data_IF_070889272334
#
_entry.id   IF_070889272334
#
_cell.length_a   1.000
_cell.length_b   1.000
_cell.length_c   1.000
_cell.angle_alpha   90.00
_cell.angle_beta   90.00
_cell.angle_gamma   90.00
#
_symmetry.space_group_name_H-M   'P 1'
#
loop_
_entity.id
_entity.type
_entity.pdbx_description
1 polymer ?
#
# COMPACT_ATOMS: atom_id res chain seq x y z
N UNK A 1 -29.61 12.56 4.24
CA UNK A 1 -29.39 13.99 3.24
C UNK A 1 -27.96 14.01 3.98
N UNK A 2 -26.81 13.88 3.07
CA UNK A 2 -25.58 14.08 3.15
C UNK A 2 -25.13 15.48 3.90
N UNK A 3 -24.82 15.58 4.95
CA UNK A 3 -24.28 16.90 5.55
C UNK A 3 -22.73 17.16 4.58
N UNK A 4 -22.13 17.07 3.60
CA UNK A 4 -21.03 17.44 2.95
C UNK A 4 -21.31 17.48 1.64
N UNK A 5 -22.54 18.00 1.33
CA UNK A 5 -22.85 18.39 0.06
C UNK A 5 -22.81 19.95 -0.18
N UNK A 6 -21.06 20.63 -0.66
CA UNK A 6 -20.55 21.70 -0.71
C UNK A 6 -21.51 21.66 -2.39
N UNK A 7 -22.24 22.24 -2.54
CA UNK A 7 -22.75 23.41 -3.72
C UNK A 7 -21.73 22.75 -4.61
N UNK A 8 -21.70 24.28 -6.01
CA UNK A 8 -21.02 24.20 -7.01
C UNK A 8 -19.32 23.93 -7.01
N UNK A 9 -18.65 23.04 -7.82
CA UNK A 9 -16.84 22.70 -7.05
C UNK A 9 -16.14 23.92 -7.46
N UNK A 10 -15.45 23.72 -6.92
CA UNK A 10 -14.50 24.94 -6.52
C UNK A 10 -13.21 24.67 -7.63
N UNK A 11 -12.58 26.32 -8.43
CA UNK A 11 -11.57 25.95 -9.15
C UNK A 11 -10.45 24.89 -8.52
N UNK A 12 -10.45 24.72 -7.46
CA UNK A 12 -9.20 23.79 -7.16
C UNK A 12 -9.92 22.36 -7.37
N UNK A 13 -10.91 22.04 -7.07
CA UNK A 13 -11.47 20.74 -7.42
C UNK A 13 -11.96 20.58 -8.72
N UNK A 14 -11.72 21.56 -9.76
CA UNK A 14 -11.72 21.19 -11.43
C UNK A 14 -10.38 20.58 -11.72
N UNK A 15 -9.57 21.78 -10.75
CA UNK A 15 -7.51 21.19 -11.33
C UNK A 15 -7.47 19.91 -10.87
N UNK A 16 -7.84 19.73 -10.00
CA UNK A 16 -7.46 18.27 -9.16
C UNK A 16 -8.49 17.08 -9.90
N UNK A 17 -9.70 17.51 -10.16
CA UNK A 17 -10.15 16.82 -11.60
C UNK A 17 -9.55 16.28 -13.28
N UNK A 18 -8.88 17.71 -13.22
CA UNK A 18 -8.01 17.66 -14.65
C UNK A 18 -6.87 17.25 -14.30
N UNK A 19 -6.10 17.05 -13.18
CA UNK A 19 -4.80 16.25 -12.88
C UNK A 19 -5.33 14.89 -13.04
N UNK A 20 -6.23 14.33 -12.44
CA UNK A 20 -6.20 12.99 -12.88
C UNK A 20 -6.88 12.70 -14.18
N UNK A 21 -7.36 13.72 -14.48
CA UNK A 21 -7.76 13.14 -16.24
C UNK A 21 -6.45 13.21 -16.82
N UNK A 22 -5.67 13.87 -16.48
CA UNK A 22 -4.44 13.95 -17.27
C UNK A 22 -3.12 12.76 -17.06
N UNK A 23 -3.65 11.81 -16.22
CA UNK A 23 -2.92 10.98 -16.00
C UNK A 23 -3.88 9.60 -16.51
N UNK A 24 -5.17 9.73 -16.24
CA UNK A 24 -5.75 8.63 -16.44
C UNK A 24 -5.99 8.30 -17.81
N UNK A 25 -6.01 9.23 -19.17
CA UNK A 25 -6.10 9.69 -20.24
C UNK A 25 -4.82 9.21 -21.14
N UNK A 26 -3.71 9.15 -20.66
CA UNK A 26 -2.90 8.57 -21.05
C UNK A 26 -2.33 7.27 -20.66
N UNK A 27 -2.96 6.93 -19.84
CA UNK A 27 -3.01 5.60 -19.58
C UNK A 27 -3.94 4.53 -20.28
N UNK A 28 -5.55 4.96 -20.21
CA UNK A 28 -5.57 4.25 -21.37
C UNK A 28 -5.55 4.09 -22.77
N UNK A 29 -5.04 5.06 -23.18
CA UNK A 29 -4.11 4.94 -24.61
C UNK A 29 -3.06 4.12 -24.62
N UNK A 30 -2.41 3.89 -23.68
CA UNK A 30 -1.21 2.93 -23.59
C UNK A 30 -2.11 1.62 -22.99
N UNK A 31 -2.68 1.29 -22.42
CA UNK A 31 -3.76 0.19 -22.57
C UNK A 31 -4.41 -0.68 -23.77
N UNK A 32 -5.00 0.94 -24.55
CA UNK A 32 -5.55 0.51 -25.60
C UNK A 32 -5.08 -0.02 -27.12
N UNK A 33 -3.84 0.31 -26.95
CA UNK A 33 -2.51 0.46 -28.23
C UNK A 33 -1.96 -1.13 -27.76
N UNK A 34 -1.65 -1.37 -26.36
CA UNK A 34 -1.32 -2.80 -25.89
C UNK A 34 -2.59 -3.67 -26.44
N UNK A 35 -3.90 -3.70 -26.49
CA UNK A 35 -5.30 -4.20 -26.87
C UNK A 35 -4.68 -4.49 -28.41
N UNK A 36 -4.92 -3.14 -29.03
CA UNK A 36 -4.75 -3.10 -30.80
C UNK A 36 -3.59 -4.12 -30.76
N UNK A 37 -2.69 -4.38 -30.23
CA UNK A 37 -1.10 -4.98 -30.56
C UNK A 37 -1.49 -6.51 -30.37
N UNK A 38 -2.19 -6.98 -29.46
CA UNK A 38 -2.41 -8.10 -29.35
C UNK A 38 -3.66 -8.80 -29.96
N UNK A 39 -4.60 -7.82 -30.24
CA UNK A 39 -5.66 -8.30 -31.24
C UNK A 39 -4.88 -8.59 -32.52
N UNK A 40 -4.34 -7.62 -32.56
CA UNK A 40 -3.41 -7.52 -34.40
C UNK A 40 -3.01 -9.02 -34.43
N UNK A 41 -1.97 -9.28 -33.25
CA UNK A 41 -1.16 -10.63 -33.58
C UNK A 41 -1.54 -11.96 -33.08
N UNK A 42 -2.96 -11.81 -32.50
CA UNK A 42 -3.61 -12.88 -32.55
C UNK A 42 -4.75 -12.84 -33.55
N UNK A 43 -4.64 -12.33 -34.48
CA UNK A 43 -5.45 -12.45 -35.63
C UNK A 43 -4.49 -13.29 -36.65
N UNK A 44 -3.02 -12.87 -36.38
CA UNK A 44 -1.98 -13.57 -37.34
C UNK A 44 -1.67 -14.98 -36.91
N UNK A 45 -2.09 -15.75 -35.51
CA UNK A 45 -1.46 -16.86 -34.85
C UNK A 45 -0.72 -16.30 -34.23
N UNK A 46 0.04 -14.97 -33.73
CA UNK A 46 1.01 -14.64 -33.29
C UNK A 46 0.47 -14.55 -31.79
N UNK A 47 1.68 -14.24 -30.66
CA UNK A 47 1.36 -13.40 -29.51
C UNK A 47 2.48 -12.32 -29.51
N UNK A 48 2.07 -11.41 -28.73
CA UNK A 48 3.16 -10.27 -28.51
C UNK A 48 3.77 -10.42 -27.29
N UNK A 49 5.70 -9.87 -27.79
CA UNK A 49 6.58 -9.85 -26.85
C UNK A 49 6.62 -10.27 -25.64
N UNK A 50 6.57 -10.81 -25.03
CA UNK A 50 6.93 -10.49 -23.57
C UNK A 50 7.35 -9.21 -22.78
N UNK A 51 8.51 -8.77 -23.64
CA UNK A 51 8.98 -7.49 -23.23
C UNK A 51 8.33 -6.34 -23.28
N UNK A 52 7.82 -6.50 -24.56
CA UNK A 52 6.94 -5.81 -24.98
C UNK A 52 5.65 -5.05 -24.03
N UNK A 53 5.09 -6.31 -23.72
CA UNK A 53 4.29 -6.41 -22.25
C UNK A 53 4.00 -5.72 -21.29
N UNK A 54 5.61 -6.29 -20.42
CA UNK A 54 6.19 -6.02 -19.28
C UNK A 54 6.38 -4.81 -19.20
N UNK A 55 7.11 -3.94 -20.66
CA UNK A 55 7.20 -2.60 -20.58
C UNK A 55 5.99 -1.42 -20.64
N UNK A 56 4.81 -2.38 -21.23
CA UNK A 56 3.73 -1.10 -20.75
C UNK A 56 3.32 -1.54 -19.68
N UNK A 57 3.09 -2.51 -19.18
CA UNK A 57 2.60 -2.81 -17.93
C UNK A 57 3.16 -2.10 -16.93
N UNK A 58 4.54 -1.97 -16.69
CA UNK A 58 5.62 -1.24 -15.60
C UNK A 58 4.91 -0.11 -16.09
N UNK A 59 4.90 0.57 -17.28
CA UNK A 59 4.52 1.79 -17.54
C UNK A 59 2.77 2.32 -17.21
N UNK A 60 1.94 1.08 -17.19
CA UNK A 60 0.33 1.26 -16.19
C UNK A 60 0.54 1.38 -15.02
N UNK A 61 1.74 0.10 -14.41
CA UNK A 61 2.01 0.17 -13.11
C UNK A 61 2.22 1.74 -12.41
N UNK A 62 2.90 2.60 -12.81
CA UNK A 62 3.72 3.73 -12.39
C UNK A 62 2.30 4.44 -12.38
N UNK A 63 1.35 4.85 -13.76
CA UNK A 63 -0.05 5.71 -13.92
C UNK A 63 -0.73 5.15 -12.44
N UNK A 64 -1.18 3.62 -12.03
CA UNK A 64 -1.82 3.43 -11.18
C UNK A 64 -1.31 3.97 -10.00
N UNK A 65 -0.26 3.81 -9.49
CA UNK A 65 1.03 4.01 -8.05
C UNK A 65 0.52 5.68 -8.13
N UNK A 66 0.73 6.88 -9.40
CA UNK A 66 -0.07 8.06 -9.25
C UNK A 66 -0.86 8.86 -9.19
N UNK A 67 -1.95 7.67 -9.27
CA UNK A 67 -3.57 8.09 -9.49
C UNK A 67 -3.84 7.74 -7.96
N UNK A 68 -2.86 6.52 -7.35
CA UNK A 68 -3.50 5.97 -5.58
C UNK A 68 -2.74 7.32 -4.74
N UNK A 69 -1.74 7.43 -5.55
CA UNK A 69 -1.07 9.00 -4.38
C UNK A 69 -1.58 9.96 -4.69
N UNK A 70 -2.55 10.53 -5.62
CA UNK A 70 -2.76 11.71 -5.63
C UNK A 70 -4.10 11.57 -5.57
N UNK A 71 -5.24 10.86 -5.39
CA UNK A 71 -6.28 10.46 -4.44
C UNK A 71 -5.78 9.97 -2.63
N UNK A 72 -5.29 9.07 -2.35
CA UNK A 72 -5.00 8.83 -0.99
C UNK A 72 -4.07 9.64 -0.01
N UNK A 73 -3.33 10.05 -0.77
CA UNK A 73 -1.85 10.73 -0.51
C UNK A 73 -0.71 9.39 -0.28
N UNK A 74 0.44 10.05 0.51
CA UNK A 74 1.17 8.93 0.62
C UNK A 74 2.49 9.81 1.05
N UNK A 75 3.40 8.81 1.19
CA UNK A 75 5.04 9.57 1.66
C UNK A 75 6.08 9.32 0.35
N UNK A 76 6.46 10.47 0.11
CA UNK A 76 7.56 11.12 -0.78
C UNK A 76 8.81 10.88 0.02
N UNK A 77 9.71 9.71 -0.73
CA UNK A 77 11.18 9.95 -0.16
C UNK A 77 11.90 10.77 -0.83
N UNK A 78 12.31 11.88 -0.39
CA UNK A 78 13.84 12.58 -1.08
C UNK A 78 14.87 12.29 -0.32
N UNK A 79 15.90 11.65 -1.24
CA UNK A 79 17.38 12.35 -0.71
C UNK A 79 17.83 13.65 -1.35
N UNK A 80 18.13 14.27 -0.60
CA UNK A 80 18.56 15.71 -0.95
C UNK A 80 20.03 15.82 -0.51
N UNK A 81 20.94 16.30 -1.18
CA UNK A 81 22.28 16.54 -0.70
C UNK A 81 22.32 18.22 -0.09
N UNK A 82 22.41 17.88 1.30
CA UNK A 82 22.34 19.41 2.38
C UNK A 82 24.37 19.24 2.29
N UNK A 83 23.95 20.82 1.88
CA UNK A 83 25.54 21.32 2.65
C UNK A 83 25.20 22.17 3.71
N UNK A 84 26.21 21.49 4.61
CA UNK A 84 26.15 22.01 6.15
C UNK A 84 27.50 22.77 6.33
N UNK A 85 27.27 23.83 6.92
CA UNK A 85 28.87 24.07 7.39
C UNK A 85 29.35 23.90 8.66
N UNK A 86 30.19 23.26 9.21
CA UNK A 86 29.82 22.90 10.29
C UNK A 86 31.73 23.66 10.55
N UNK A 87 31.45 24.15 11.70
CA UNK A 87 32.53 24.91 12.82
C UNK A 87 33.44 23.63 12.90
N UNK A 88 34.97 23.38 12.90
CA UNK A 88 35.69 22.82 12.90
C UNK A 88 36.83 23.05 13.63
N UNK A 89 37.78 22.94 14.57
CA UNK A 89 38.86 23.61 14.94
C UNK A 89 39.76 22.98 14.15
N UNK A 90 40.60 24.49 13.70
CA UNK A 90 41.89 24.44 12.71
C UNK A 90 43.15 23.80 13.25
N UNK A 91 43.81 22.92 12.00
CA UNK A 91 44.52 22.10 12.83
C UNK A 91 45.99 22.43 12.11
N UNK A 92 46.98 22.34 12.54
CA UNK A 92 48.24 22.64 12.32
C UNK A 92 48.90 21.78 11.21
N UNK A 93 50.08 21.54 10.21
CA UNK A 93 50.71 20.64 9.80
C UNK A 93 50.96 19.42 10.56
N UNK A 94 50.79 19.32 11.69
CA UNK A 94 50.71 18.39 12.62
C UNK A 94 50.08 17.40 13.33
N UNK A 95 48.82 18.43 12.64
CA UNK A 95 48.00 17.89 13.50
C UNK A 95 47.07 18.22 14.42
N UNK A 96 47.70 18.99 15.24
CA UNK A 96 47.38 20.06 16.79
C UNK A 96 46.64 20.49 16.41
N UNK A 97 45.30 21.01 17.41
CA UNK A 97 44.49 21.94 17.58
C UNK A 97 45.28 24.21 17.51
N UNK A 98 44.74 24.82 16.67
CA UNK A 98 45.40 26.03 17.12
C UNK A 98 44.47 26.93 17.60
N UNK A 99 44.99 27.31 18.76
CA UNK A 99 44.75 28.01 19.34
C UNK A 99 44.76 29.50 19.26
N UNK A 100 43.89 30.87 19.56
CA UNK A 100 44.06 32.21 19.77
C UNK A 100 45.29 32.74 20.74
N UNK A 101 45.50 33.66 20.95
CA UNK A 101 46.16 34.60 22.08
C UNK A 101 45.64 34.20 23.32
N UNK A 102 44.36 34.09 23.08
CA UNK A 102 43.35 33.95 24.65
C UNK A 102 43.44 32.53 24.64
N UNK A 103 43.68 31.81 24.20
CA UNK A 103 43.91 30.21 24.45
C UNK A 103 42.49 29.63 24.11
N UNK A 104 41.87 29.83 23.23
CA UNK A 104 40.30 29.18 22.64
C UNK A 104 40.80 29.06 21.00
N UNK A 105 39.96 27.58 20.98
CA UNK A 105 40.20 27.21 19.64
C UNK A 105 39.78 27.69 18.72
N UNK A 106 40.58 28.10 17.00
CA UNK A 106 40.77 28.75 16.22
C UNK A 106 39.42 27.79 15.29
N UNK A 107 38.39 28.47 15.34
CA UNK A 107 37.03 27.58 14.28
C UNK A 107 37.22 27.90 12.58
N UNK A 108 37.39 27.22 12.23
CA UNK A 108 36.86 27.21 10.34
C UNK A 108 35.62 27.04 10.26
N UNK A 109 34.59 27.57 9.31
CA UNK A 109 33.90 26.97 8.57
C UNK A 109 34.15 25.58 7.70
N UNK A 110 33.85 24.85 7.66
CA UNK A 110 33.90 23.74 6.69
C UNK A 110 32.58 23.33 5.60
N UNK A 111 32.37 23.33 4.58
CA UNK A 111 30.99 22.64 4.03
C UNK A 111 31.49 21.46 3.73
N UNK A 112 30.03 20.73 5.08
CA UNK A 112 30.35 18.95 4.95
C UNK A 112 28.89 18.96 4.18
N UNK A 113 29.04 17.89 3.05
CA UNK A 113 28.28 17.35 2.16
C UNK A 113 27.74 16.24 2.53
N UNK A 114 26.27 16.29 3.35
CA UNK A 114 25.30 15.18 3.60
C UNK A 114 24.25 14.98 2.70
N UNK A 115 24.22 13.28 2.88
CA UNK A 115 22.59 13.04 1.75
C UNK A 115 21.61 12.88 2.94
N UNK A 116 21.01 13.59 3.21
CA UNK A 116 19.93 13.58 3.80
C UNK A 116 18.59 12.93 3.37
N UNK A 117 18.28 11.68 3.89
CA UNK A 117 16.92 11.07 3.49
C UNK A 117 15.45 11.98 4.11
N UNK A 118 15.05 12.34 3.47
CA UNK A 118 13.46 12.87 3.69
C UNK A 118 12.55 12.53 3.40
N UNK A 119 11.60 11.65 4.83
CA UNK A 119 10.22 11.42 3.99
C UNK A 119 9.22 12.66 4.62
N UNK A 120 8.45 13.08 3.29
CA UNK A 120 7.60 13.98 3.20
C UNK A 120 5.86 13.55 3.75
N UNK A 121 5.26 13.71 4.00
CA UNK A 121 3.89 13.49 3.93
C UNK A 121 3.11 13.90 2.92
N UNK A 122 2.63 13.43 2.05
CA UNK A 122 2.02 13.97 0.92
C UNK A 122 0.67 14.39 1.47
N UNK A 123 -0.08 15.54 0.80
CA UNK A 123 -1.62 15.46 1.40
C UNK A 123 -2.71 14.72 0.82
N UNK A 124 -3.76 14.30 1.55
CA UNK A 124 -4.20 13.49 0.79
C UNK A 124 -5.53 14.65 0.42
N UNK A 125 -6.22 13.81 -0.53
CA UNK A 125 -7.87 14.24 -1.73
C UNK A 125 -8.95 13.47 -1.37
N UNK A 126 -8.74 12.39 -0.63
CA UNK A 126 -9.98 11.59 -0.18
C UNK A 126 -11.46 12.45 -0.03
N UNK A 127 -11.19 13.54 1.23
CA UNK A 127 -12.73 14.06 1.68
C UNK A 127 -12.55 14.93 0.49
N UNK A 128 -11.83 15.72 -0.38
CA UNK A 128 -12.60 16.65 -1.58
C UNK A 128 -13.28 15.38 -2.16
N UNK A 129 -12.72 14.72 -2.94
CA UNK A 129 -12.96 13.09 -4.00
C UNK A 129 -14.71 13.19 -3.47
N UNK A 130 -14.81 12.71 -2.24
CA UNK A 130 -15.81 11.75 -1.22
C UNK A 130 -17.11 13.38 -1.39
N UNK A 131 -16.51 14.86 -1.35
CA UNK A 131 -17.56 15.50 -0.81
C UNK A 131 -18.27 15.71 -2.58
N UNK A 132 -17.75 15.71 -3.57
CA UNK A 132 -17.66 15.82 -5.10
C UNK A 132 -18.82 14.45 -5.45
N UNK A 133 -19.94 15.00 -5.91
CA UNK A 133 -21.03 13.73 -6.44
C UNK A 133 -21.28 14.11 -7.50
N UNK A 134 -20.90 13.38 -8.56
CA UNK A 134 -21.33 13.40 -10.21
C UNK A 134 -22.38 13.54 -10.62
N UNK A 135 -23.58 14.24 -11.00
CA UNK A 135 -24.62 13.93 -11.89
C UNK A 135 -24.75 14.59 -13.14
N UNK A 136 -25.74 14.21 -13.95
CA UNK A 136 -25.55 14.31 -15.24
C UNK A 136 -26.31 15.85 -15.48
N UNK A 137 -25.35 16.51 -16.56
CA UNK A 137 -26.16 17.69 -16.97
C UNK A 137 -27.42 18.18 -17.53
N UNK A 138 -28.43 19.11 -17.44
CA UNK A 138 -29.41 19.02 -18.52
C UNK A 138 -29.38 18.85 -19.65
N UNK A 139 -28.02 18.95 -20.04
CA UNK A 139 -28.15 18.79 -21.65
C UNK A 139 -27.56 17.45 -21.55
N UNK A 140 -27.42 17.01 -21.40
CA UNK A 140 -26.96 14.87 -21.46
C UNK A 140 -28.37 14.58 -21.61
N UNK A 141 -28.50 13.73 -22.36
CA UNK A 141 -29.95 13.37 -23.16
C UNK A 141 -30.56 11.67 -22.49
N UNK A 142 -31.16 12.55 -21.46
CA UNK A 142 -31.76 11.13 -20.74
C UNK A 142 -32.62 10.49 -21.16
N UNK A 143 -33.52 11.22 -21.68
CA UNK A 143 -34.79 10.62 -22.51
C UNK A 143 -34.68 10.36 -23.69
N UNK A 144 -33.29 10.31 -24.67
CA UNK A 144 -33.37 9.89 -25.92
C UNK A 144 -33.26 8.35 -26.00
N UNK A 145 -33.42 7.98 -27.09
CA UNK A 145 -33.49 6.52 -27.20
C UNK A 145 -34.40 5.65 -26.59
N UNK A 146 -35.21 5.96 -25.79
CA UNK A 146 -36.46 5.17 -25.59
C UNK A 146 -35.86 4.90 -23.66
N UNK A 147 -34.64 5.63 -22.94
CA UNK A 147 -34.20 5.42 -21.97
C UNK A 147 -32.81 4.79 -21.68
N UNK A 148 -32.71 3.79 -23.02
CA UNK A 148 -31.14 3.70 -23.50
C UNK A 148 -30.09 4.89 -22.46
N UNK A 149 -30.46 5.87 -23.40
CA UNK A 149 -29.26 6.99 -22.63
C UNK A 149 -29.21 6.90 -20.79
N UNK A 150 -30.63 7.08 -20.07
CA UNK A 150 -30.96 6.75 -19.22
C UNK A 150 -29.99 5.65 -18.70
N UNK A 151 -29.71 4.67 -19.10
CA UNK A 151 -29.09 2.93 -18.99
C UNK A 151 -27.58 3.37 -19.02
N UNK A 152 -27.17 4.50 -19.87
CA UNK A 152 -25.56 4.58 -19.75
C UNK A 152 -25.05 5.48 -18.68
N UNK A 153 -25.82 6.52 -18.63
CA UNK A 153 -25.70 7.62 -17.14
C UNK A 153 -25.54 6.38 -16.14
N UNK A 154 -26.57 5.47 -15.53
CA UNK A 154 -26.15 4.59 -14.61
C UNK A 154 -24.56 3.12 -14.86
N UNK A 155 -24.63 3.52 -15.97
CA UNK A 155 -23.36 2.69 -15.83
C UNK A 155 -22.21 3.69 -15.79
N UNK A 156 -21.81 4.57 -16.27
CA UNK A 156 -20.79 5.32 -16.05
C UNK A 156 -20.59 6.72 -14.59
N UNK A 157 -21.96 6.20 -14.07
CA UNK A 157 -22.31 6.94 -12.58
C UNK A 157 -22.32 5.40 -11.43
N UNK A 158 -21.35 4.12 -12.07
CA UNK A 158 -21.92 2.82 -11.11
C UNK A 158 -20.54 2.77 -10.14
N UNK A 159 -20.99 3.35 -8.88
CA UNK A 159 -19.69 3.35 -7.98
C UNK A 159 -19.53 2.01 -7.53
N UNK A 160 -20.27 1.02 -7.41
CA UNK A 160 -20.31 -0.62 -7.17
C UNK A 160 -19.05 -0.98 -7.57
N UNK A 161 -18.03 -2.01 -7.20
CA UNK A 161 -16.99 -2.95 -8.09
C UNK A 161 -18.42 -4.25 -9.07
N UNK A 162 -17.54 -4.46 -10.03
CA UNK A 162 -18.42 -5.44 -11.09
C UNK A 162 -18.07 -6.50 -10.20
N UNK A 163 -18.97 -7.85 -10.52
CA UNK A 163 -19.43 -8.79 -9.69
C UNK A 163 -17.84 -9.65 -9.29
N UNK A 164 -16.93 -9.76 -10.22
CA UNK A 164 -15.62 -10.51 -10.52
C UNK A 164 -14.96 -9.72 -9.20
N UNK A 165 -14.42 -8.66 -9.46
CA UNK A 165 -13.54 -8.00 -8.31
C UNK A 165 -14.26 -7.92 -7.14
N UNK A 166 -15.60 -7.92 -6.98
CA UNK A 166 -16.45 -8.04 -5.68
C UNK A 166 -16.23 -9.22 -4.92
N UNK A 167 -15.91 -10.26 -5.44
CA UNK A 167 -16.07 -12.19 -5.40
C UNK A 167 -14.44 -11.56 -4.97
N UNK A 168 -13.70 -11.68 -5.58
CA UNK A 168 -12.05 -11.34 -5.54
C UNK A 168 -11.77 -10.69 -3.92
N UNK A 169 -12.36 -9.80 -4.18
CA UNK A 169 -12.17 -8.57 -2.78
C UNK A 169 -12.94 -9.14 -1.35
N UNK A 170 -13.85 -9.91 -1.60
CA UNK A 170 -14.72 -10.62 -0.43
C UNK A 170 -13.76 -11.80 0.19
N UNK A 171 -13.41 -12.60 -0.79
CA UNK A 171 -12.09 -13.94 -0.20
C UNK A 171 -10.95 -13.38 0.10
N UNK A 172 -10.57 -12.28 0.11
CA UNK A 172 -9.49 -11.90 0.00
C UNK A 172 -9.70 -11.49 1.56
N UNK A 173 -10.75 -10.79 1.60
CA UNK A 173 -10.93 -10.26 3.14
C UNK A 173 -11.17 -11.26 4.66
N UNK A 174 -12.02 -12.42 3.38
CA UNK A 174 -12.35 -13.14 4.27
C UNK A 174 -11.08 -14.10 4.45
N UNK A 175 -10.19 -14.12 3.39
CA UNK A 175 -8.70 -15.16 3.99
C UNK A 175 -8.42 -13.96 5.15
N UNK A 176 -8.30 -12.70 4.60
CA UNK A 176 -7.29 -11.93 5.53
C UNK A 176 -8.17 -11.41 7.31
N UNK A 177 -9.36 -12.13 8.01
CA UNK A 177 -10.57 -12.70 8.56
C UNK A 177 -9.76 -13.63 9.49
N UNK A 178 -8.98 -14.61 8.76
CA UNK A 178 -8.21 -15.59 9.79
C UNK A 178 -7.84 -15.44 10.43
N UNK A 179 -6.89 -13.42 10.57
CA UNK A 179 -5.73 -13.32 11.08
C UNK A 179 -5.79 -11.74 11.97
N UNK A 180 -6.54 -10.91 10.72
CA UNK A 180 -6.94 -9.59 11.18
C UNK A 180 -8.39 -9.62 11.65
N UNK A 181 -8.34 -8.58 12.47
CA UNK A 181 -10.32 -8.14 13.09
C UNK A 181 -11.34 -7.56 11.50
N UNK A 182 -11.99 -8.30 11.15
CA UNK A 182 -13.10 -7.90 10.02
C UNK A 182 -14.07 -7.05 11.43
N UNK A 183 -14.57 -5.67 10.58
CA UNK A 183 -15.91 -5.17 11.35
C UNK A 183 -17.41 -6.05 10.68
N UNK A 184 -17.69 -6.76 11.60
CA UNK A 184 -19.16 -7.22 10.98
C UNK A 184 -20.30 -6.56 10.13
N UNK A 185 -19.95 -5.23 10.21
CA UNK A 185 -21.15 -4.49 9.48
C UNK A 185 -20.06 -4.68 7.84
N UNK A 186 -19.08 -5.13 7.55
CA UNK A 186 -19.22 -5.33 6.46
C UNK A 186 -19.20 -6.51 6.08
N UNK A 187 -19.98 -7.63 6.68
CA UNK A 187 -20.96 -8.69 6.10
C UNK A 187 -19.97 -9.71 5.76
N UNK A 188 -18.70 -10.19 6.06
CA UNK A 188 -18.05 -11.04 5.65
C UNK A 188 -17.64 -11.82 6.44
N UNK A 189 -18.50 -13.18 6.54
CA UNK A 189 -18.40 -14.20 7.50
C UNK A 189 -17.22 -15.05 7.42
N UNK A 190 -16.40 -15.05 8.58
CA UNK A 190 -15.03 -15.66 8.65
C UNK A 190 -15.26 -17.59 7.71
N UNK A 191 -14.55 -17.81 7.02
CA UNK A 191 -14.59 -19.25 6.09
C UNK A 191 -14.68 -20.12 7.63
N UNK A 192 -15.70 -20.97 7.86
CA UNK A 192 -16.03 -22.10 8.75
C UNK A 192 -14.34 -23.12 9.12
N UNK A 193 -13.64 -23.45 10.05
CA UNK A 193 -12.86 -24.35 9.61
C UNK A 193 -13.61 -25.47 8.87
N UNK A 194 -13.25 -25.95 8.19
CA UNK A 194 -13.28 -27.05 7.27
C UNK A 194 -13.40 -28.51 8.18
N UNK A 195 -13.92 -29.07 8.57
CA UNK A 195 -14.08 -30.45 9.55
C UNK A 195 -13.34 -31.62 9.17
N UNK A 196 -13.24 -31.09 7.65
CA UNK A 196 -12.39 -32.03 6.57
C UNK A 196 -10.95 -32.21 6.59
N UNK A 197 -10.86 -30.55 6.50
CA UNK A 197 -9.00 -30.47 6.58
C UNK A 197 -8.31 -30.91 8.06
N UNK A 198 -9.19 -30.92 9.11
CA UNK A 198 -8.68 -31.06 10.42
C UNK A 198 -7.78 -32.75 10.49
N UNK A 199 -8.63 -33.92 9.53
CA UNK A 199 -8.60 -34.89 9.32
C UNK A 199 -7.26 -35.63 8.65
N UNK A 200 -6.68 -34.48 7.78
CA UNK A 200 -5.40 -34.77 7.00
C UNK A 200 -4.37 -34.43 7.85
N UNK A 201 -4.41 -33.84 8.61
CA UNK A 201 -3.01 -33.68 9.69
C UNK A 201 -2.41 -34.60 10.49
N UNK A 202 -3.14 -35.52 11.15
CA UNK A 202 -2.72 -36.40 12.15
C UNK A 202 -2.00 -37.32 11.81
N UNK A 203 -1.77 -38.04 10.26
CA UNK A 203 -1.11 -38.81 10.15
C UNK A 203 0.47 -39.20 9.19
N UNK A 204 1.12 -38.03 9.32
CA UNK A 204 2.21 -38.29 8.85
C UNK A 204 3.36 -37.15 8.81
N UNK A 205 3.66 -36.91 9.95
CA UNK A 205 5.13 -35.97 10.26
C UNK A 205 5.16 -36.37 12.03
N UNK A 206 5.36 -37.50 12.26
CA UNK A 206 6.06 -37.68 13.29
C UNK A 206 7.55 -37.82 13.44
N UNK A 207 8.03 -36.50 12.97
CA UNK A 207 9.28 -36.75 13.12
C UNK A 207 9.75 -36.68 14.72
N UNK A 208 10.37 -38.22 14.73
CA UNK A 208 11.03 -38.04 16.18
C UNK A 208 12.31 -37.69 16.06
N UNK A 209 12.22 -36.64 16.77
CA UNK A 209 13.63 -35.67 17.26
C UNK A 209 14.51 -37.08 17.97
N UNK A 210 15.63 -37.96 17.27
CA UNK A 210 16.53 -38.72 18.11
C UNK A 210 17.18 -38.09 19.61
N UNK A 211 16.82 -38.68 20.40
CA UNK A 211 17.31 -38.64 21.98
C UNK A 211 18.50 -38.60 22.11
N UNK A 212 19.26 -38.28 21.41
CA UNK A 212 20.74 -37.53 21.23
C UNK A 212 20.84 -36.28 21.52
N UNK A 213 19.96 -35.20 20.37
CA UNK A 213 20.02 -34.09 20.52
C UNK A 213 19.33 -33.30 22.05
N UNK A 214 19.35 -33.99 22.98
CA UNK A 214 17.98 -33.38 23.96
C UNK A 214 19.37 -33.05 25.19
N UNK A 215 20.10 -31.99 24.57
CA UNK A 215 20.67 -31.27 25.19
C UNK A 215 20.41 -30.12 26.00
N UNK A 216 20.04 -30.45 27.10
CA UNK A 216 19.20 -29.19 28.26
C UNK A 216 18.18 -30.12 28.50
N UNK A 217 17.66 -30.56 29.76
CA UNK A 217 16.79 -31.42 30.52
C UNK A 217 15.70 -29.79 30.37
N UNK A 218 15.33 -28.69 30.75
CA UNK A 218 15.17 -27.68 31.14
C UNK A 218 14.48 -27.09 29.61
N UNK A 219 15.06 -27.38 28.41
CA UNK A 219 14.22 -26.53 27.47
C UNK A 219 12.77 -26.95 27.37
N UNK A 220 12.05 -25.88 27.28
CA UNK A 220 10.38 -26.16 26.90
C UNK A 220 10.24 -26.68 25.92
N UNK A 221 9.55 -27.85 25.34
CA UNK A 221 9.46 -28.67 24.48
C UNK A 221 8.34 -27.69 23.40
N UNK A 222 9.09 -27.07 21.89
CA UNK A 222 8.93 -26.47 21.74
C UNK A 222 8.27 -27.30 19.96
N UNK A 223 6.99 -27.78 20.23
CA UNK A 223 6.39 -28.50 19.10
C UNK A 223 6.06 -27.42 17.99
N UNK A 224 6.20 -27.14 16.71
CA UNK A 224 5.81 -26.40 15.86
C UNK A 224 4.65 -26.76 15.11
N UNK A 225 3.60 -25.76 15.76
CA UNK A 225 1.95 -25.75 15.46
C UNK A 225 1.63 -25.31 14.24
N UNK A 226 1.18 -26.03 13.11
CA UNK A 226 0.77 -25.03 12.09
C UNK A 226 -0.51 -24.62 11.91
N UNK A 227 -0.78 -23.28 13.09
CA UNK A 227 -1.86 -23.38 13.46
C UNK A 227 -1.61 -21.73 12.85
N UNK A 228 -3.01 -21.11 12.06
CA UNK A 228 -2.80 -19.61 12.22
C UNK A 228 -3.16 -19.24 12.96
N UNK A 229 -2.56 -18.45 14.08
CA UNK A 229 -3.20 -17.88 14.87
C UNK A 229 -3.64 -16.64 14.63
N UNK A 230 -4.63 -16.14 15.30
CA UNK A 230 -5.41 -14.93 15.40
C UNK A 230 -4.64 -14.04 15.79
N UNK A 231 -5.44 -12.63 15.49
CA UNK A 231 -4.48 -11.63 16.33
C UNK A 231 -5.36 -11.13 17.82
N UNK A 232 -6.26 -12.03 17.73
CA UNK A 232 -5.77 -12.22 19.53
C UNK A 232 -5.17 -13.13 20.28
N UNK A 233 -4.90 -13.96 19.32
CA UNK A 233 -4.08 -15.50 20.20
C UNK A 233 -2.51 -14.99 19.79
N UNK A 234 -2.40 -14.02 19.04
CA UNK A 234 -1.20 -13.43 18.86
C UNK A 234 -0.92 -12.25 20.06
N UNK A 235 -2.02 -11.79 20.69
CA UNK A 235 -1.89 -10.46 21.70
C UNK A 235 -1.74 -11.57 22.61
N UNK A 236 -2.66 -12.27 22.92
CA UNK A 236 -2.41 -13.17 24.39
C UNK A 236 -0.93 -14.10 24.22
N UNK A 237 -0.26 -13.97 23.36
CA UNK A 237 0.89 -14.61 23.50
C UNK A 237 1.83 -14.29 24.02
N UNK A 238 1.87 -12.29 23.63
CA UNK A 238 2.50 -11.22 23.70
C UNK A 238 2.43 -11.18 25.04
N UNK A 239 1.27 -11.13 25.35
CA UNK A 239 0.91 -10.42 26.85
C UNK A 239 1.36 -11.71 27.64
N UNK A 240 1.38 -12.96 27.61
CA UNK A 240 1.72 -14.12 28.38
C UNK A 240 3.17 -14.67 28.43
N UNK A 241 4.23 -13.92 27.19
CA UNK A 241 5.53 -13.99 27.19
C UNK A 241 6.10 -12.78 28.13
N UNK A 242 4.94 -11.45 27.90
CA UNK A 242 5.56 -9.84 28.32
C UNK A 242 5.49 -10.74 30.43
N UNK A 243 4.44 -11.31 30.37
CA UNK A 243 4.12 -11.83 32.23
C UNK A 243 5.29 -12.39 32.67
N UNK A 244 5.72 -13.08 31.78
CA UNK A 244 6.68 -14.55 31.90
C UNK A 244 8.22 -13.41 32.24
N UNK A 245 8.24 -12.97 31.26
CA UNK A 245 9.88 -12.39 31.07
C UNK A 245 9.84 -11.17 32.01
N UNK A 246 9.10 -10.67 33.15
CA UNK A 246 9.13 -9.32 33.55
C UNK A 246 8.16 -9.40 34.50
N UNK A 247 6.97 -10.13 34.91
CA UNK A 247 6.45 -10.48 36.54
C UNK A 247 7.07 -11.62 36.59
N UNK A 248 8.67 -11.35 37.22
CA UNK A 248 8.84 -12.25 37.98
C UNK A 248 8.30 -12.05 39.56
N UNK A 249 7.59 -13.23 39.78
CA UNK A 249 6.75 -13.71 40.93
C UNK A 249 8.04 -13.40 41.99
N UNK A 250 7.73 -12.53 43.02
CA UNK A 250 8.34 -12.11 44.26
C UNK A 250 7.60 -13.29 45.02
#
# INVERSE_FOLDING_TARGET
MNQNFKGEPDRDDIRMLENLRNQLVPMIKKMDRLQGEMEFKLNRGEVVDWPQIHRITTVVTSYLTSIHQHISGGYRHQSKLVTQKHRIPSKDAKGNIVLDASGKEVLVDRDIRRRIATTQALPTNTSRFEALHPFPNPLFPMNAGGGMAAGMAGTLLRKRLEPMEEGWVEERIRKASEWVYVPEEWGIEPKKPDAAAIKQTEDEDEDEVPESERLDSEAIPTTRVKDALSADDIKKLWQHAHQEVFDMKI
#
